data_IF_797191504341
#
_entry.id   IF_797191504341
#
_cell.length_a   1.000
_cell.length_b   1.000
_cell.length_c   1.000
_cell.angle_alpha   90.00
_cell.angle_beta   90.00
_cell.angle_gamma   90.00
#
_symmetry.space_group_name_H-M   'P 1'
#
loop_
_entity.id
_entity.type
_entity.pdbx_description
1 polymer ?
#
# COMPACT_ATOMS: atom_id res chain seq x y z
N UNK A 1 19.98 -18.31 22.11
CA UNK A 1 18.82 -19.32 20.95
C UNK A 1 17.80 -18.20 21.06
N UNK A 2 17.19 -16.70 20.51
CA UNK A 2 16.11 -16.79 20.37
C UNK A 2 15.13 -16.13 19.77
N UNK A 3 13.86 -16.54 20.40
CA UNK A 3 12.57 -16.32 19.41
C UNK A 3 12.80 -15.50 18.27
N UNK A 4 12.26 -15.90 17.01
CA UNK A 4 12.07 -15.18 15.64
C UNK A 4 11.31 -15.52 15.24
N UNK A 5 9.63 -14.12 15.99
CA UNK A 5 8.65 -13.97 14.65
C UNK A 5 8.39 -13.40 13.91
N UNK A 6 7.80 -13.83 12.56
CA UNK A 6 7.90 -13.06 11.55
C UNK A 6 6.55 -14.00 10.74
N UNK A 7 5.42 -13.20 10.20
CA UNK A 7 4.22 -13.80 9.60
C UNK A 7 3.39 -13.48 8.93
N UNK A 8 3.29 -13.97 7.67
CA UNK A 8 2.81 -13.14 6.54
C UNK A 8 1.11 -13.74 5.91
N UNK A 9 0.29 -13.23 5.98
CA UNK A 9 -1.30 -13.73 5.72
C UNK A 9 -1.57 -12.87 4.77
N UNK A 10 -2.20 -14.42 3.53
CA UNK A 10 -2.90 -13.45 2.26
C UNK A 10 -4.08 -13.50 2.62
N UNK A 11 -4.81 -12.24 2.28
CA UNK A 11 -6.39 -12.26 2.45
C UNK A 11 -7.08 -12.39 1.41
N UNK A 12 -6.11 -12.82 0.31
CA UNK A 12 -6.93 -12.69 -1.21
C UNK A 12 -7.41 -11.21 -1.12
N UNK A 13 -7.78 -11.37 -3.07
CA UNK A 13 -8.05 -10.35 -3.74
C UNK A 13 -6.73 -9.18 -3.91
N UNK A 14 -5.52 -9.23 -3.61
CA UNK A 14 -4.69 -8.60 -3.82
C UNK A 14 -4.53 -7.77 -1.91
N UNK A 15 -4.73 -8.18 -1.05
CA UNK A 15 -5.09 -7.54 0.08
C UNK A 15 -3.78 -9.16 0.76
N UNK A 16 -3.02 -7.90 1.19
CA UNK A 16 -1.45 -9.47 2.79
C UNK A 16 -1.32 -8.35 4.12
N UNK A 17 -1.25 -8.92 4.92
CA UNK A 17 -0.83 -8.31 5.94
C UNK A 17 0.47 -9.26 6.25
N UNK A 18 1.54 -8.63 6.89
CA UNK A 18 2.83 -8.68 7.33
C UNK A 18 3.31 -8.32 8.98
N UNK A 19 3.14 -9.33 9.69
CA UNK A 19 3.10 -9.42 11.17
C UNK A 19 4.71 -9.47 11.66
N UNK A 20 5.07 -8.74 12.34
CA UNK A 20 6.88 -9.11 12.79
C UNK A 20 7.36 -8.48 14.10
N UNK A 21 8.28 -8.42 14.63
CA UNK A 21 8.96 -7.90 15.87
C UNK A 21 9.02 -6.72 15.89
N UNK A 22 9.04 -5.90 14.59
CA UNK A 22 8.67 -4.45 14.18
C UNK A 22 7.37 -3.91 14.61
N UNK A 23 6.60 -4.60 14.34
CA UNK A 23 5.41 -4.67 14.07
C UNK A 23 4.33 -5.01 13.08
N UNK A 24 2.70 -4.28 12.18
CA UNK A 24 2.46 -5.09 11.53
C UNK A 24 2.54 -4.04 10.18
N UNK A 25 2.80 -4.63 9.09
CA UNK A 25 2.86 -3.95 7.84
C UNK A 25 1.51 -4.44 6.92
N UNK A 26 0.99 -3.88 5.98
CA UNK A 26 0.09 -4.29 5.04
C UNK A 26 0.47 -3.50 3.74
N UNK A 27 -0.41 -4.86 2.74
CA UNK A 27 -0.25 -4.32 1.37
C UNK A 27 -1.48 -3.99 0.56
N UNK A 28 -2.15 -3.51 -0.23
CA UNK A 28 -3.25 -3.74 -0.94
C UNK A 28 -2.90 -3.34 -2.16
N UNK A 29 -3.53 -4.48 -3.73
CA UNK A 29 -3.42 -3.79 -4.61
C UNK A 29 -4.05 -4.79 -5.69
N UNK A 30 -4.13 -4.03 -7.24
CA UNK A 30 -4.77 -4.60 -7.94
C UNK A 30 -3.65 -4.73 -8.89
N UNK A 31 -3.26 -5.57 -10.09
CA UNK A 31 -2.55 -5.52 -11.41
C UNK A 31 -2.93 -3.42 -12.17
N UNK A 32 -1.77 -3.46 -11.83
CA UNK A 32 -1.92 -1.48 -12.15
C UNK A 32 -1.86 -0.39 -10.90
N UNK A 33 -2.25 -1.08 -9.82
CA UNK A 33 -1.91 0.15 -8.41
C UNK A 33 -1.68 -0.88 -7.08
N UNK A 34 -0.96 -0.48 -6.47
CA UNK A 34 -0.40 -1.22 -5.24
C UNK A 34 -0.01 -0.23 -4.15
N UNK A 35 -0.61 -0.11 -3.15
CA UNK A 35 0.18 0.43 -2.03
C UNK A 35 0.87 -0.64 -0.64
N UNK A 36 1.60 -0.51 -0.34
CA UNK A 36 2.13 -1.21 0.41
C UNK A 36 2.77 -0.68 2.18
N UNK A 37 2.10 -0.44 2.83
CA UNK A 37 2.71 0.44 4.71
C UNK A 37 3.56 -0.95 5.11
N UNK A 38 4.24 -0.38 5.81
CA UNK A 38 5.48 -1.20 6.73
C UNK A 38 5.57 -1.20 7.85
N UNK A 39 5.94 -1.88 9.03
CA UNK A 39 5.90 -2.03 9.82
C UNK A 39 7.10 -0.70 10.54
N UNK A 40 8.16 -0.59 9.87
CA UNK A 40 8.79 0.62 9.72
C UNK A 40 8.92 1.99 9.49
N UNK A 41 6.87 2.29 9.38
CA UNK A 41 6.96 3.37 8.86
C UNK A 41 7.05 3.54 7.04
N UNK A 42 7.89 2.87 6.25
CA UNK A 42 8.22 3.32 4.60
C UNK A 42 6.30 2.89 4.16
N UNK A 43 6.15 3.52 3.10
CA UNK A 43 4.98 3.64 2.49
C UNK A 43 5.44 3.61 1.46
N UNK A 44 5.15 2.29 0.37
CA UNK A 44 5.29 2.69 -1.00
C UNK A 44 4.31 2.71 -1.68
N UNK A 45 4.23 2.98 -3.06
CA UNK A 45 2.94 3.35 -3.99
C UNK A 45 3.59 2.70 -5.57
N UNK A 46 2.90 1.80 -5.82
CA UNK A 46 3.46 1.53 -7.63
C UNK A 46 2.32 1.57 -8.02
N UNK A 47 2.10 2.63 -9.57
CA UNK A 47 1.81 2.72 -10.03
C UNK A 47 2.40 1.76 -11.72
N UNK A 48 1.38 0.91 -12.46
CA UNK A 48 1.58 0.44 -13.67
C UNK A 48 0.40 0.55 -14.71
N UNK A 49 0.86 0.54 -15.89
CA UNK A 49 0.16 -0.04 -16.76
C UNK A 49 0.31 -0.87 -16.90
N UNK A 50 -0.69 -1.95 -17.36
CA UNK A 50 -0.16 -3.76 -17.42
C UNK A 50 -0.71 -4.00 -19.14
N UNK A 51 0.66 -4.50 -19.11
CA UNK A 51 0.84 -5.15 -20.60
C UNK A 51 1.71 -4.09 -21.60
N UNK A 52 2.22 -2.66 -20.67
CA UNK A 52 2.90 -2.03 -21.05
C UNK A 52 4.67 -1.62 -20.93
N UNK A 53 4.49 -2.49 -20.07
CA UNK A 53 6.24 -2.53 -19.11
C UNK A 53 6.54 -1.44 -18.51
N UNK A 54 5.72 -0.18 -18.52
CA UNK A 54 5.61 0.82 -17.27
C UNK A 54 4.89 1.09 -16.40
N UNK A 55 5.99 1.27 -15.51
CA UNK A 55 5.36 1.88 -13.89
C UNK A 55 6.41 2.44 -13.25
N UNK A 56 6.12 3.38 -12.55
CA UNK A 56 6.51 4.55 -11.34
C UNK A 56 6.24 4.11 -10.22
N UNK A 57 7.46 4.06 -9.01
CA UNK A 57 7.32 3.59 -7.64
C UNK A 57 7.56 4.73 -6.77
N UNK A 58 6.53 5.34 -6.00
CA UNK A 58 6.66 6.27 -4.99
C UNK A 58 7.22 5.74 -3.62
N UNK A 59 8.53 6.32 -2.92
CA UNK A 59 8.36 5.30 -2.12
C UNK A 59 8.78 6.45 -0.49
N UNK A 60 8.18 6.77 0.30
CA UNK A 60 7.99 7.51 1.49
C UNK A 60 8.87 6.74 2.94
N UNK A 61 9.66 7.14 3.47
CA UNK A 61 9.71 6.91 5.11
C UNK A 61 10.17 8.01 5.39
N UNK A 62 9.31 7.84 6.78
CA UNK A 62 9.11 8.73 7.65
C UNK A 62 10.57 8.38 8.74
N UNK A 63 11.93 8.76 7.77
CA UNK A 63 12.88 8.99 8.48
C UNK A 63 12.94 10.40 8.75
N UNK A 64 13.02 10.70 10.04
CA UNK A 64 13.83 11.84 10.09
C UNK A 64 15.13 11.77 9.52
N UNK A 65 15.44 12.61 8.47
CA UNK A 65 16.82 12.89 8.00
C UNK A 65 17.64 13.17 9.66
N UNK A 66 18.34 12.63 9.82
CA UNK A 66 19.30 12.72 10.89
C UNK A 66 20.18 12.79 10.02
N UNK A 67 20.83 14.52 9.56
CA UNK A 67 22.11 14.81 8.94
C UNK A 67 23.36 14.33 9.83
N UNK A 68 23.80 13.39 9.95
CA UNK A 68 24.83 12.46 11.05
C UNK A 68 25.87 12.80 9.34
N UNK A 69 26.21 13.96 9.17
CA UNK A 69 27.97 13.97 8.67
C UNK A 69 29.21 13.31 9.10
N UNK A 70 29.22 12.43 9.43
CA UNK A 70 30.52 11.82 10.09
C UNK A 70 31.33 11.80 8.30
N UNK A 71 32.02 12.64 8.47
CA UNK A 71 33.27 12.00 7.42
C UNK A 71 34.22 11.50 8.12
N UNK A 72 34.49 10.06 7.51
CA UNK A 72 34.90 9.01 7.83
C UNK A 72 35.99 9.06 7.04
N UNK A 73 37.21 10.20 7.30
CA UNK A 73 38.60 9.78 6.17
C UNK A 73 38.88 8.61 6.46
N UNK A 74 39.28 8.12 5.41
CA UNK A 74 39.68 6.60 5.26
C UNK A 74 40.65 6.17 3.92
N UNK A 75 41.84 7.26 3.77
CA UNK A 75 42.81 6.29 3.04
C UNK A 75 42.41 6.16 1.50
N UNK A 76 43.25 6.81 0.78
CA UNK A 76 44.16 6.53 -0.74
C UNK A 76 44.27 5.31 -0.99
N UNK A 77 43.68 4.85 -2.04
CA UNK A 77 44.18 4.07 -3.40
C UNK A 77 43.02 3.74 -3.98
N UNK A 78 42.60 3.98 -5.30
CA UNK A 78 42.00 3.79 -6.51
C UNK A 78 41.24 4.99 -7.27
N UNK A 79 42.26 5.34 -7.61
CA UNK A 79 41.71 6.55 -9.31
C UNK A 79 41.42 6.02 -9.91
N UNK A 80 40.10 6.39 -10.86
CA UNK A 80 39.95 5.69 -12.21
C UNK A 80 39.04 4.51 -12.56
N UNK A 81 37.44 5.16 -12.31
CA UNK A 81 36.54 5.23 -12.96
C UNK A 81 35.05 5.70 -12.53
N UNK A 82 34.39 6.41 -12.41
CA UNK A 82 33.20 7.13 -12.29
C UNK A 82 32.83 8.31 -13.33
N UNK A 83 34.05 9.07 -13.74
CA UNK A 83 33.73 10.54 -14.26
C UNK A 83 33.04 10.23 -15.79
N UNK A 84 32.03 9.24 -15.97
CA UNK A 84 30.77 9.43 -17.02
C UNK A 84 29.69 9.05 -16.55
N UNK A 85 28.35 10.45 -16.65
CA UNK A 85 27.31 9.80 -16.63
C UNK A 85 26.22 10.64 -15.24
N UNK A 86 27.15 11.45 -14.86
CA UNK A 86 26.62 12.82 -13.51
C UNK A 86 25.33 14.20 -14.33
N UNK A 87 26.66 14.27 -15.38
CA UNK A 87 25.89 15.78 -15.64
C UNK A 87 25.11 15.97 -16.97
N UNK A 88 24.27 14.80 -16.98
CA UNK A 88 23.41 14.50 -18.23
C UNK A 88 21.56 14.39 -17.84
N UNK A 89 21.62 14.36 -16.57
CA UNK A 89 19.71 14.49 -16.04
C UNK A 89 19.19 15.49 -14.93
N UNK A 90 20.12 16.84 -15.36
CA UNK A 90 20.11 18.02 -14.68
C UNK A 90 19.01 18.96 -15.30
N UNK A 91 18.94 18.48 -16.60
CA UNK A 91 18.23 19.45 -17.20
C UNK A 91 16.97 19.03 -18.18
N UNK A 92 16.27 18.36 -17.99
CA UNK A 92 14.83 18.16 -18.62
C UNK A 92 13.60 18.58 -17.46
N UNK A 93 13.01 19.86 -17.62
CA UNK A 93 11.71 20.25 -16.93
C UNK A 93 11.16 19.94 -15.61
N UNK A 94 11.66 20.49 -14.81
CA UNK A 94 10.02 22.06 -14.50
C UNK A 94 8.93 21.38 -15.26
N UNK A 95 8.27 20.81 -15.16
CA UNK A 95 7.03 20.72 -15.60
C UNK A 95 6.09 21.27 -14.12
N UNK A 96 5.37 22.34 -14.76
CA UNK A 96 4.75 23.30 -13.84
C UNK A 96 3.39 22.17 -12.58
N UNK A 97 3.99 23.35 -11.16
CA UNK A 97 3.47 22.76 -10.24
C UNK A 97 1.92 22.90 -10.77
N UNK A 98 1.12 22.49 -11.58
CA UNK A 98 -0.65 22.30 -11.04
C UNK A 98 -0.71 21.60 -10.40
N UNK A 99 -0.62 22.17 -8.98
CA UNK A 99 -2.10 21.86 -8.20
C UNK A 99 -2.53 20.60 -7.86
N UNK A 100 -1.53 19.72 -7.53
CA UNK A 100 -2.00 18.11 -7.11
C UNK A 100 -2.42 18.08 -5.79
N UNK A 101 -2.60 19.01 -4.73
CA UNK A 101 -3.68 19.03 -3.47
C UNK A 101 -4.77 18.80 -3.64
N UNK A 102 -5.37 18.42 -4.74
CA UNK A 102 -7.04 18.49 -4.63
C UNK A 102 -7.60 17.13 -5.81
N UNK A 103 -6.43 16.28 -6.08
CA UNK A 103 -6.63 15.31 -6.97
C UNK A 103 -7.55 14.03 -5.75
N UNK A 104 -8.37 14.12 -5.67
CA UNK A 104 -9.37 13.20 -5.24
C UNK A 104 -9.99 12.96 -6.66
N UNK A 105 -9.83 12.17 -7.28
CA UNK A 105 -10.86 11.99 -8.41
C UNK A 105 -11.87 11.72 -8.05
N UNK A 106 -12.85 12.29 -9.06
CA UNK A 106 -14.17 11.86 -8.29
C UNK A 106 -14.66 10.58 -9.12
N UNK A 107 -13.61 9.43 -9.42
CA UNK A 107 -14.04 8.63 -9.13
C UNK A 107 -13.82 7.65 -8.13
N UNK A 108 -12.69 7.92 -7.66
CA UNK A 108 -12.62 7.57 -6.15
C UNK A 108 -13.83 7.38 -5.23
N UNK A 109 -14.48 8.21 -5.26
CA UNK A 109 -16.31 8.84 -4.50
C UNK A 109 -17.32 8.05 -4.90
N UNK A 110 -16.50 7.56 -6.34
CA UNK A 110 -17.78 6.50 -6.98
C UNK A 110 -17.33 4.64 -7.02
N UNK A 111 -16.20 4.51 -6.50
CA UNK A 111 -16.05 3.22 -6.23
C UNK A 111 -16.26 2.85 -4.69
N UNK A 112 -15.55 3.66 -3.73
CA UNK A 112 -15.84 3.52 -1.92
C UNK A 112 -17.53 3.75 -2.18
N UNK A 113 -18.32 4.41 -2.63
CA UNK A 113 -19.80 4.63 -2.81
C UNK A 113 -20.22 3.08 -3.02
N UNK A 114 -19.79 2.38 -4.47
CA UNK A 114 -20.01 0.94 -5.03
C UNK A 114 -19.76 -0.04 -3.67
N UNK A 115 -18.31 0.14 -2.85
CA UNK A 115 -18.16 -0.61 -1.80
C UNK A 115 -19.04 -0.68 -0.73
N UNK A 116 -19.18 0.76 -0.32
CA UNK A 116 -20.17 0.42 1.13
C UNK A 116 -21.65 -0.04 0.54
N UNK A 117 -22.47 0.44 -0.90
CA UNK A 117 -23.25 0.09 -0.90
C UNK A 117 -23.11 -1.77 -1.37
N UNK A 118 -22.12 -2.28 -1.71
CA UNK A 118 -21.82 -3.91 -1.61
C UNK A 118 -21.79 -4.17 0.09
N UNK A 119 -21.43 -3.41 0.88
CA UNK A 119 -20.84 -4.08 2.26
C UNK A 119 -22.33 -3.74 2.83
N UNK A 120 -23.55 -2.90 2.90
CA UNK A 120 -24.35 -2.60 3.43
C UNK A 120 -25.20 -3.74 2.93
N UNK A 121 -25.38 -4.09 1.43
CA UNK A 121 -26.70 -5.24 1.19
C UNK A 121 -26.38 -6.58 1.86
N UNK A 122 -24.83 -6.78 1.89
CA UNK A 122 -24.75 -8.19 2.15
C UNK A 122 -24.67 -8.36 3.91
N UNK A 123 -24.75 -7.05 5.03
CA UNK A 123 -25.15 -6.78 6.40
C UNK A 123 -26.40 -7.20 5.91
N UNK A 124 -27.55 -6.39 5.66
CA UNK A 124 -28.90 -6.65 5.32
C UNK A 124 -29.23 -7.90 4.86
N UNK A 125 -28.81 -8.21 3.81
CA UNK A 125 -29.25 -10.18 3.65
C UNK A 125 -28.62 -11.01 4.91
N UNK A 126 -28.15 -10.26 5.17
CA UNK A 126 -27.38 -11.44 6.72
C UNK A 126 -28.77 -11.66 7.58
N UNK A 127 -29.31 -9.83 8.01
CA UNK A 127 -30.04 -10.02 9.46
C UNK A 127 -31.50 -10.42 8.91
N UNK A 128 -31.41 -10.36 7.27
CA UNK A 128 -33.03 -10.81 6.79
C UNK A 128 -32.89 -12.66 7.07
N UNK A 129 -32.04 -13.22 7.06
CA UNK A 129 -31.28 -14.98 6.97
C UNK A 129 -31.84 -14.81 8.44
N UNK A 130 -31.15 -14.91 9.51
CA UNK A 130 -31.78 -14.78 10.30
C UNK A 130 -32.80 -14.77 11.08
N UNK A 131 -33.39 -13.93 10.47
CA UNK A 131 -35.01 -13.50 10.92
C UNK A 131 -35.87 -14.56 10.46
N UNK A 132 -35.72 -14.83 9.45
CA UNK A 132 -36.24 -16.14 8.54
C UNK A 132 -36.06 -17.45 9.51
N UNK A 133 -35.05 -17.55 9.78
CA UNK A 133 -34.60 -18.50 10.11
C UNK A 133 -35.44 -18.66 12.09
N UNK A 134 -35.70 -17.45 12.40
CA UNK A 134 -35.88 -17.39 13.78
C UNK A 134 -37.47 -17.23 13.88
N UNK A 135 -37.99 -16.92 12.87
CA UNK A 135 -39.50 -17.50 12.51
C UNK A 135 -39.92 -19.23 12.19
N UNK A 136 -39.10 -19.83 10.88
CA UNK A 136 -38.87 -20.98 11.26
C UNK A 136 -38.78 -22.04 12.40
N UNK A 137 -37.85 -21.94 13.20
CA UNK A 137 -37.47 -21.96 14.40
C UNK A 137 -39.12 -22.14 15.47
N UNK A 138 -39.76 -20.85 15.98
CA UNK A 138 -40.75 -20.45 16.45
C UNK A 138 -42.27 -20.89 15.69
N UNK A 139 -42.33 -21.20 14.23
CA UNK A 139 -43.22 -22.04 14.10
C UNK A 139 -43.12 -23.37 14.44
N UNK A 140 -42.08 -24.35 14.42
CA UNK A 140 -41.75 -25.33 14.63
C UNK A 140 -42.24 -25.44 15.91
N UNK A 141 -41.86 -25.09 17.09
CA UNK A 141 -41.73 -25.34 18.41
C UNK A 141 -43.52 -25.48 18.63
N UNK A 142 -43.86 -24.49 18.48
CA UNK A 142 -45.40 -24.41 18.12
C UNK A 142 -46.66 -25.30 17.93
N UNK A 143 -45.79 -26.56 16.73
CA UNK A 143 -46.50 -27.31 16.72
C UNK A 143 -45.79 -28.79 17.14
#
# INVERSE_FOLDING_TARGET
>A
MGFRFRKSINLGAGFRINLSKSGIGYSWGVPGYRITKTANGKTRKSYSIPGTGLGYVEESSNEVRKNNSTVSEQSSRDVVNTIYDSNKFSSVRNIETASINNFQSEEYKLFLRQIKFRLFFKCLFAFFSYFVIYIIFCITIQI
#
